data_IF_862966798645
#
_entry.id   IF_862966798645
#
_cell.length_a   1.000
_cell.length_b   1.000
_cell.length_c   1.000
_cell.angle_alpha   90.00
_cell.angle_beta   90.00
_cell.angle_gamma   90.00
#
_symmetry.space_group_name_H-M   'P 1'
#
loop_
_entity.id
_entity.type
_entity.pdbx_description
1 polymer ?
#
# COMPACT_ATOMS: atom_id res chain seq x y z
N UNK A 1 9.52 -47.57 4.25
CA UNK A 1 9.00 -47.96 3.28
C UNK A 1 8.51 -49.02 2.65
N UNK A 2 8.89 -49.95 3.03
CA UNK A 2 8.58 -51.50 2.85
C UNK A 2 7.70 -51.74 3.40
N UNK A 3 7.94 -51.62 4.66
CA UNK A 3 6.76 -52.19 6.07
C UNK A 3 5.46 -51.78 5.55
N UNK A 4 5.03 -50.32 5.47
CA UNK A 4 3.54 -49.86 5.10
C UNK A 4 2.96 -50.61 4.16
N UNK A 5 3.79 -50.18 2.59
CA UNK A 5 3.58 -51.05 1.66
C UNK A 5 3.18 -52.86 1.62
N UNK A 6 3.85 -53.20 2.83
CA UNK A 6 3.64 -54.67 3.27
C UNK A 6 1.97 -55.26 4.01
N UNK A 7 1.77 -54.14 4.82
CA UNK A 7 0.93 -53.82 5.61
C UNK A 7 -0.47 -53.90 4.58
N UNK A 8 -0.53 -52.76 3.46
CA UNK A 8 -1.19 -52.26 2.79
C UNK A 8 -1.51 -53.96 1.50
N UNK A 9 -0.31 -54.27 1.56
CA UNK A 9 -0.15 -55.34 0.35
C UNK A 9 -1.34 -57.00 1.31
N UNK A 10 -1.28 -57.00 2.54
CA UNK A 10 -1.55 -57.74 3.42
C UNK A 10 -3.01 -57.62 3.56
N UNK A 11 -3.44 -56.80 4.11
CA UNK A 11 -4.76 -56.19 3.59
C UNK A 11 -6.03 -56.15 2.29
N UNK A 12 -5.00 -56.10 1.30
CA UNK A 12 -5.63 -56.31 0.13
C UNK A 12 -5.49 -58.07 -0.39
N UNK A 13 -4.83 -59.07 0.65
CA UNK A 13 -5.03 -60.45 0.53
C UNK A 13 -5.67 -60.89 1.86
N UNK A 14 -6.74 -60.52 1.74
CA UNK A 14 -8.02 -61.47 2.39
C UNK A 14 -8.37 -62.09 1.08
N UNK A 15 -8.55 -63.77 1.46
CA UNK A 15 -9.30 -64.63 1.15
C UNK A 15 -10.22 -64.77 2.10
N UNK A 16 -10.58 -63.78 2.31
CA UNK A 16 -11.60 -63.95 3.81
C UNK A 16 -12.91 -62.85 3.52
N UNK A 17 -13.84 -63.67 3.84
CA UNK A 17 -15.38 -63.33 3.13
C UNK A 17 -15.29 -61.56 4.03
N UNK A 18 -14.90 -61.83 5.33
CA UNK A 18 -15.13 -60.32 5.78
C UNK A 18 -14.17 -59.29 5.19
N UNK A 19 -12.79 -59.85 4.72
CA UNK A 19 -12.07 -58.80 4.29
C UNK A 19 -12.61 -58.08 3.04
N UNK A 20 -13.62 -59.19 2.24
CA UNK A 20 -14.09 -58.65 0.56
C UNK A 20 -15.47 -57.90 1.14
N UNK A 21 -16.20 -58.31 2.77
CA UNK A 21 -17.03 -57.03 2.94
C UNK A 21 -16.83 -55.85 3.58
N UNK A 22 -15.25 -56.10 4.13
CA UNK A 22 -14.89 -54.40 4.43
C UNK A 22 -14.12 -53.68 3.36
N UNK A 23 -13.99 -54.67 2.41
CA UNK A 23 -13.30 -53.42 1.06
C UNK A 23 -14.88 -53.39 0.34
N UNK A 24 -15.13 -53.66 0.02
CA UNK A 24 -16.93 -53.33 -0.50
C UNK A 24 -17.31 -52.21 0.50
N UNK A 25 -17.64 -52.65 1.75
CA UNK A 25 -17.94 -51.35 2.29
C UNK A 25 -17.23 -50.15 2.23
N UNK A 26 -15.87 -50.57 2.16
CA UNK A 26 -15.22 -48.86 2.12
C UNK A 26 -15.22 -48.54 0.49
N UNK A 27 -15.09 -49.24 -0.30
CA UNK A 27 -15.09 -48.66 -1.80
C UNK A 27 -16.88 -48.07 -1.97
N UNK A 28 -17.54 -48.31 -1.05
CA UNK A 28 -19.44 -47.78 -1.05
C UNK A 28 -19.05 -46.73 -0.32
N UNK A 29 -18.34 -46.28 0.29
CA UNK A 29 -18.17 -45.29 1.61
C UNK A 29 -17.16 -44.70 0.91
N UNK A 30 -15.74 -44.66 0.06
CA UNK A 30 -15.23 -43.94 -0.90
C UNK A 30 -16.37 -43.17 -2.39
N UNK A 31 -16.97 -43.78 -2.75
CA UNK A 31 -17.60 -43.68 -3.49
C UNK A 31 -18.80 -42.57 -3.31
N UNK A 32 -19.19 -42.88 -1.89
CA UNK A 32 -20.22 -41.86 -1.15
C UNK A 32 -18.99 -40.78 -1.40
N UNK A 33 -18.28 -40.45 -0.71
CA UNK A 33 -17.20 -39.67 -0.36
C UNK A 33 -16.99 -38.70 -1.77
N UNK A 34 -16.78 -39.41 -2.67
CA UNK A 34 -16.56 -38.89 -4.03
C UNK A 34 -17.46 -37.79 -4.69
N UNK A 35 -18.66 -38.45 -4.53
CA UNK A 35 -20.03 -37.00 -4.69
C UNK A 35 -20.13 -36.19 -3.51
N UNK A 36 -19.60 -36.40 -2.78
CA UNK A 36 -19.97 -35.35 -1.14
C UNK A 36 -18.70 -34.72 -1.33
N UNK A 37 -17.04 -35.21 -1.19
CA UNK A 37 -16.26 -34.65 -1.14
C UNK A 37 -15.97 -32.64 -1.63
N UNK A 38 -16.48 -32.65 -2.89
CA UNK A 38 -16.54 -31.32 -3.34
C UNK A 38 -17.46 -30.14 -2.57
N UNK A 39 -18.63 -30.56 -1.74
CA UNK A 39 -19.51 -29.72 -0.87
C UNK A 39 -19.36 -29.94 0.06
N UNK A 40 -18.68 -31.15 0.88
CA UNK A 40 -17.81 -31.25 2.56
C UNK A 40 -16.38 -29.80 2.00
N UNK A 41 -16.14 -30.16 0.96
CA UNK A 41 -14.78 -28.73 0.78
C UNK A 41 -15.25 -27.24 0.68
N UNK A 42 -16.12 -27.64 -0.29
CA UNK A 42 -17.52 -25.85 0.29
C UNK A 42 -17.67 -25.52 1.35
N UNK A 43 -18.43 -26.16 1.87
CA UNK A 43 -18.88 -25.89 3.44
C UNK A 43 -17.61 -25.90 4.29
N UNK A 44 -16.73 -26.17 4.42
CA UNK A 44 -15.59 -26.13 4.98
C UNK A 44 -14.78 -24.79 4.98
N UNK A 45 -14.94 -24.61 3.21
CA UNK A 45 -14.28 -23.18 3.00
C UNK A 45 -15.09 -22.15 3.11
N UNK A 46 -15.87 -22.13 3.44
CA UNK A 46 -17.15 -21.43 3.50
C UNK A 46 -17.15 -20.39 5.01
N UNK A 47 -16.93 -21.98 5.85
CA UNK A 47 -17.22 -21.42 6.92
C UNK A 47 -15.72 -20.63 7.67
N UNK A 48 -14.64 -21.58 6.94
CA UNK A 48 -13.31 -20.71 6.97
C UNK A 48 -13.41 -18.53 6.55
N UNK A 49 -13.92 -18.41 5.34
CA UNK A 49 -14.61 -17.33 4.95
C UNK A 49 -15.71 -16.06 5.92
N UNK A 50 -16.33 -17.12 6.28
CA UNK A 50 -17.03 -16.91 7.58
C UNK A 50 -16.20 -15.91 8.91
N UNK A 51 -15.96 -17.10 9.17
CA UNK A 51 -14.92 -16.50 10.50
C UNK A 51 -14.00 -15.46 9.98
N UNK A 52 -13.19 -15.33 8.85
CA UNK A 52 -12.47 -14.51 8.38
C UNK A 52 -13.02 -13.14 8.31
N UNK A 53 -14.68 -13.09 7.27
CA UNK A 53 -15.16 -12.41 7.29
C UNK A 53 -15.74 -11.26 8.56
N UNK A 54 -16.20 -11.95 9.56
CA UNK A 54 -16.57 -11.52 10.96
C UNK A 54 -15.79 -10.71 11.68
N UNK A 55 -14.11 -11.11 11.61
CA UNK A 55 -13.17 -10.57 12.34
C UNK A 55 -12.82 -8.90 11.56
N UNK A 56 -12.95 -9.22 9.50
CA UNK A 56 -12.98 -7.90 9.03
C UNK A 56 -14.48 -7.30 9.40
N UNK A 57 -15.48 -7.57 9.77
CA UNK A 57 -16.69 -6.20 10.10
C UNK A 57 -16.00 -5.85 11.17
N UNK A 58 -15.80 -6.47 12.50
CA UNK A 58 -14.92 -5.96 13.19
C UNK A 58 -14.51 -4.73 13.41
N UNK A 59 -13.13 -4.82 12.73
CA UNK A 59 -12.05 -4.23 12.14
C UNK A 59 -12.67 -3.00 11.38
N UNK A 60 -13.39 -2.87 10.62
CA UNK A 60 -14.30 -2.36 9.71
C UNK A 60 -15.10 -1.03 10.38
N UNK A 61 -15.71 -2.10 11.68
CA UNK A 61 -16.40 -1.40 12.68
C UNK A 61 -16.07 -0.42 13.78
N UNK A 62 -14.45 -1.08 14.03
CA UNK A 62 -13.97 -0.48 14.84
C UNK A 62 -12.93 0.77 13.84
N UNK A 63 -12.78 0.80 12.86
CA UNK A 63 -12.53 2.17 11.86
C UNK A 63 -12.90 3.15 12.14
N UNK A 64 -14.58 2.54 12.01
CA UNK A 64 -15.52 3.87 11.99
C UNK A 64 -15.10 4.47 13.30
N UNK A 65 -15.70 4.04 14.19
CA UNK A 65 -15.44 4.50 15.32
C UNK A 65 -14.06 5.49 15.74
N UNK A 66 -12.92 4.75 15.02
CA UNK A 66 -12.25 5.87 15.41
C UNK A 66 -12.02 6.69 14.56
N UNK A 67 -12.63 6.80 13.48
CA UNK A 67 -12.74 8.18 12.79
C UNK A 67 -13.39 8.95 13.28
N UNK A 68 -14.92 8.56 14.02
CA UNK A 68 -15.53 9.35 14.78
C UNK A 68 -14.96 9.99 15.81
N UNK A 69 -14.47 9.31 16.44
CA UNK A 69 -13.74 9.44 17.87
C UNK A 69 -12.54 10.75 17.57
N UNK A 70 -11.59 10.42 16.18
CA UNK A 70 -10.79 11.21 15.65
C UNK A 70 -11.13 12.67 15.39
N UNK A 71 -12.10 12.92 14.93
CA UNK A 71 -13.14 13.76 14.03
C UNK A 71 -13.27 14.83 15.22
N UNK A 72 -14.01 14.04 16.21
CA UNK A 72 -14.29 14.87 17.51
C UNK A 72 -13.50 15.58 18.48
N UNK A 73 -12.38 14.54 18.17
CA UNK A 73 -10.87 14.98 19.31
C UNK A 73 -9.95 16.42 18.49
N UNK A 74 -10.23 16.40 17.36
CA UNK A 74 -9.73 16.89 17.01
C UNK A 74 -9.75 18.13 15.70
N UNK A 75 -11.20 17.88 15.09
CA UNK A 75 -12.06 18.86 14.68
C UNK A 75 -12.77 19.58 15.04
N UNK A 76 -13.22 19.24 16.46
CA UNK A 76 -14.26 19.68 17.40
C UNK A 76 -15.99 20.06 16.66
N UNK A 77 -16.04 19.24 15.43
CA UNK A 77 -17.83 19.71 14.95
C UNK A 77 -18.69 20.34 15.89
N UNK A 78 -19.75 21.09 15.13
CA UNK A 78 -20.81 21.81 16.20
C UNK A 78 -21.96 20.61 16.36
N UNK A 79 -21.72 19.41 15.10
CA UNK A 79 -22.79 18.55 15.05
C UNK A 79 -22.09 16.99 15.31
N UNK A 80 -22.58 16.10 15.51
CA UNK A 80 -22.40 14.55 15.16
C UNK A 80 -21.93 14.42 13.50
N UNK A 81 -20.80 14.21 13.89
CA UNK A 81 -19.75 13.79 12.46
C UNK A 81 -20.64 12.28 11.83
N UNK A 82 -20.80 11.63 12.51
CA UNK A 82 -21.63 9.87 12.40
C UNK A 82 -22.03 10.09 10.56
N UNK A 83 -23.20 10.95 10.29
CA UNK A 83 -23.64 10.55 9.06
C UNK A 83 -23.10 11.08 7.78
N UNK A 84 -21.72 12.15 8.18
CA UNK A 84 -20.64 12.58 7.39
C UNK A 84 -19.19 11.28 7.04
N UNK A 85 -18.94 10.80 7.88
CA UNK A 85 -18.12 9.82 8.09
C UNK A 85 -18.76 8.47 7.54
N UNK A 86 -20.03 8.30 7.53
CA UNK A 86 -20.61 7.10 7.21
C UNK A 86 -20.48 7.33 5.50
N UNK A 87 -21.01 8.30 4.95
CA UNK A 87 -21.07 9.03 3.98
C UNK A 87 -19.70 8.47 3.09
N UNK A 88 -18.82 9.10 4.10
CA UNK A 88 -17.18 8.94 3.34
C UNK A 88 -17.12 7.86 2.91
N UNK A 89 -17.12 6.57 3.79
CA UNK A 89 -16.40 5.33 4.00
C UNK A 89 -17.77 4.73 2.65
N UNK A 90 -18.57 5.14 1.84
CA UNK A 90 -19.07 4.96 0.95
C UNK A 90 -18.68 5.81 -0.41
N UNK A 91 -17.70 5.80 -0.44
CA UNK A 91 -17.12 7.04 -1.65
C UNK A 91 -16.79 5.33 -2.77
N UNK A 92 -16.69 6.27 -3.70
CA UNK A 92 -16.19 5.28 -4.75
C UNK A 92 -15.47 6.27 -6.07
N UNK A 93 -14.76 5.72 -6.79
CA UNK A 93 -13.92 6.37 -8.12
C UNK A 93 -13.85 5.29 -9.36
N UNK A 94 -14.71 6.00 -10.00
CA UNK A 94 -15.03 5.42 -11.76
C UNK A 94 -13.15 5.70 -12.64
N UNK A 95 -12.78 4.87 -13.11
CA UNK A 95 -11.54 4.66 -13.60
C UNK A 95 -11.96 5.76 -14.72
N UNK A 96 -10.92 6.27 -15.62
CA UNK A 96 -11.27 6.22 -17.37
C UNK A 96 -11.37 5.48 -17.83
N UNK A 97 -12.03 5.47 -19.14
CA UNK A 97 -12.42 4.26 -20.12
C UNK A 97 -10.34 4.39 -20.36
N UNK A 98 -10.19 2.73 -20.80
CA UNK A 98 -8.62 2.55 -21.64
C UNK A 98 -9.27 2.01 -23.00
N UNK A 99 -9.94 2.30 -23.20
CA UNK A 99 -10.36 1.91 -24.97
C UNK A 99 -9.43 2.01 -25.87
N UNK A 100 -9.35 3.92 -25.88
CA UNK A 100 -8.61 4.64 -26.43
C UNK A 100 -7.44 5.00 -25.39
N UNK A 101 -6.32 4.68 -25.76
CA UNK A 101 -5.33 4.84 -24.41
C UNK A 101 -4.59 6.29 -24.96
N UNK A 102 -4.91 6.64 -25.69
CA UNK A 102 -4.57 8.34 -25.54
C UNK A 102 -5.29 9.03 -24.71
N UNK A 103 -3.89 9.46 -24.19
CA UNK A 103 -4.47 10.84 -22.75
C UNK A 103 -5.06 10.06 -22.13
N UNK A 104 -4.83 8.95 -21.36
CA UNK A 104 -5.87 8.27 -20.29
C UNK A 104 -5.19 8.27 -18.82
N UNK A 105 -4.15 8.96 -19.14
CA UNK A 105 -2.56 9.24 -17.78
C UNK A 105 -3.21 10.19 -17.44
N UNK A 106 -3.62 11.74 -18.13
CA UNK A 106 -4.05 12.50 -17.84
C UNK A 106 -5.50 12.86 -17.40
N UNK A 107 -6.65 12.04 -17.95
CA UNK A 107 -7.85 11.68 -17.31
C UNK A 107 -8.31 10.93 -16.39
N UNK A 108 -6.94 9.99 -16.26
CA UNK A 108 -6.91 9.64 -14.64
C UNK A 108 -6.60 10.69 -13.66
N UNK A 109 -5.39 11.39 -14.22
CA UNK A 109 -4.82 12.76 -12.96
C UNK A 109 -6.16 13.54 -12.58
N UNK A 110 -6.99 14.40 -13.98
CA UNK A 110 -8.07 14.76 -13.26
C UNK A 110 -9.09 14.45 -12.59
N UNK A 111 -9.27 13.11 -12.99
CA UNK A 111 -10.31 12.09 -11.73
C UNK A 111 -9.69 11.85 -10.15
N UNK A 112 -8.08 11.82 -9.81
CA UNK A 112 -7.86 11.56 -8.78
C UNK A 112 -7.56 13.63 -8.12
N UNK A 113 -8.08 14.12 -8.97
CA UNK A 113 -7.33 15.48 -8.55
C UNK A 113 -8.81 15.89 -7.61
N UNK A 114 -10.01 15.55 -8.52
CA UNK A 114 -11.10 16.36 -8.41
C UNK A 114 -11.28 14.65 -6.88
N UNK A 115 -10.94 13.95 -6.35
CA UNK A 115 -11.09 12.98 -5.19
C UNK A 115 -10.37 13.39 -4.08
N UNK A 116 -9.13 13.66 -4.44
CA UNK A 116 -8.18 14.76 -3.40
C UNK A 116 -9.10 16.03 -2.84
N UNK A 117 -9.77 16.90 -4.11
CA UNK A 117 -10.28 17.79 -3.93
C UNK A 117 -11.22 17.98 -3.22
N UNK A 118 -11.77 17.08 -3.44
CA UNK A 118 -13.51 16.41 -2.60
C UNK A 118 -13.11 15.94 -1.20
N UNK A 119 -12.39 15.21 -1.13
CA UNK A 119 -11.94 14.51 0.05
C UNK A 119 -11.16 15.51 1.13
N UNK A 120 -10.21 16.52 0.89
CA UNK A 120 -9.65 17.83 1.73
C UNK A 120 -10.89 18.47 1.63
N UNK A 121 -12.31 18.14 0.70
CA UNK A 121 -13.06 19.36 1.34
C UNK A 121 -14.26 18.94 2.08
N UNK A 122 -14.24 17.43 2.76
CA UNK A 122 -15.32 17.26 2.94
C UNK A 122 -14.62 16.91 4.96
N UNK A 123 -13.22 16.80 5.09
CA UNK A 123 -12.16 16.77 5.93
C UNK A 123 -12.77 17.93 6.51
N UNK A 124 -12.59 18.95 6.36
CA UNK A 124 -12.50 20.47 6.29
C UNK A 124 -13.71 20.87 6.95
N UNK A 125 -15.00 20.43 6.27
CA UNK A 125 -16.12 20.41 6.71
C UNK A 125 -16.25 19.78 8.26
N UNK A 126 -15.90 18.36 8.00
CA UNK A 126 -15.84 17.61 9.42
C UNK A 126 -15.08 18.23 10.82
N UNK A 127 -14.31 18.47 10.48
CA UNK A 127 -12.80 18.91 11.27
C UNK A 127 -12.23 20.41 11.35
N UNK A 128 -13.42 21.35 11.51
CA UNK A 128 -13.14 22.75 11.22
C UNK A 128 -11.75 23.27 12.18
N UNK A 129 -11.67 22.80 13.49
CA UNK A 129 -10.32 23.34 14.16
C UNK A 129 -9.58 22.89 13.82
N UNK A 130 -9.32 21.73 12.86
CA UNK A 130 -8.40 20.67 13.20
C UNK A 130 -7.00 21.61 12.52
N UNK A 131 -5.69 21.21 12.36
CA UNK A 131 -4.67 22.15 11.75
C UNK A 131 -4.14 21.78 10.33
N UNK A 132 -3.81 21.96 9.74
CA UNK A 132 -3.24 21.21 8.47
C UNK A 132 -3.19 20.02 8.18
N UNK A 133 -1.73 19.77 8.96
CA UNK A 133 -1.51 18.71 9.81
C UNK A 133 -1.85 17.36 10.04
N UNK A 134 -3.27 17.54 10.96
CA UNK A 134 -3.94 17.10 11.51
C UNK A 134 -5.09 17.11 10.63
N UNK A 135 -5.65 17.66 9.32
CA UNK A 135 -6.70 17.32 8.49
C UNK A 135 -6.09 16.11 7.19
N UNK A 136 -4.78 16.55 7.22
CA UNK A 136 -3.68 15.39 6.11
C UNK A 136 -4.18 14.44 6.93
N UNK A 137 -4.00 14.05 8.28
CA UNK A 137 -4.39 12.61 8.99
C UNK A 137 -5.50 12.09 9.10
N UNK A 138 -6.01 13.42 9.30
CA UNK A 138 -8.00 12.79 9.42
C UNK A 138 -8.07 12.38 7.82
N UNK A 139 -7.63 12.48 7.02
CA UNK A 139 -8.19 12.59 5.51
C UNK A 139 -7.59 10.74 5.42
N UNK A 140 -6.16 10.42 5.70
CA UNK A 140 -5.33 9.15 5.23
C UNK A 140 -6.26 8.46 6.52
N UNK A 141 -6.53 8.87 7.53
CA UNK A 141 -7.70 7.95 8.29
C UNK A 141 -8.72 7.29 7.51
N UNK A 142 -9.82 8.70 7.38
CA UNK A 142 -11.01 8.21 6.73
C UNK A 142 -10.63 7.38 5.27
N UNK A 143 -9.88 7.77 4.38
CA UNK A 143 -9.11 6.71 2.96
C UNK A 143 -9.18 5.29 3.90
N UNK A 144 -8.08 4.99 4.91
CA UNK A 144 -8.05 3.85 5.42
C UNK A 144 -9.25 3.25 5.60
N UNK A 145 -10.18 3.85 6.55
CA UNK A 145 -11.63 3.55 7.31
C UNK A 145 -12.10 2.73 5.74
N UNK A 146 -12.28 3.86 4.82
CA UNK A 146 -13.29 3.53 3.63
C UNK A 146 -12.03 2.09 2.87
N UNK A 147 -11.03 1.96 2.87
CA UNK A 147 -10.46 0.70 2.23
C UNK A 147 -11.08 -0.46 3.21
N UNK A 148 -11.36 -0.51 4.52
CA UNK A 148 -11.59 -1.40 5.49
C UNK A 148 -13.17 -1.91 4.51
N UNK A 149 -14.43 -0.63 4.82
CA UNK A 149 -15.56 -1.09 4.21
C UNK A 149 -15.21 -1.28 2.74
N UNK A 150 -14.63 -1.62 1.46
CA UNK A 150 -14.36 -2.26 0.52
C UNK A 150 -14.10 -3.89 1.11
N UNK A 151 -12.75 -3.22 1.33
CA UNK A 151 -12.88 -5.10 1.62
C UNK A 151 -13.99 -5.60 2.34
N UNK A 152 -14.57 -5.51 3.12
CA UNK A 152 -15.64 -5.89 4.09
C UNK A 152 -16.58 -6.16 2.82
N UNK A 153 -17.29 -5.12 2.24
CA UNK A 153 -18.25 -5.78 0.55
C UNK A 153 -17.84 -6.60 -0.05
N UNK A 154 -16.55 -6.70 -0.24
CA UNK A 154 -16.36 -7.43 -1.36
C UNK A 154 -16.29 -9.27 -0.90
N UNK A 155 -15.29 -9.31 0.13
CA UNK A 155 -15.61 -10.53 0.82
C UNK A 155 -16.99 -11.03 0.88
N UNK A 156 -17.45 -10.25 1.27
CA UNK A 156 -19.07 -10.43 1.87
C UNK A 156 -19.76 -10.82 0.55
N UNK A 157 -19.42 -9.94 -0.56
CA UNK A 157 -20.24 -10.37 -1.66
C UNK A 157 -20.09 -11.61 -2.22
N UNK A 158 -18.65 -12.36 -2.46
CA UNK A 158 -18.08 -13.61 -2.97
C UNK A 158 -18.83 -14.61 -1.82
N UNK A 159 -18.70 -14.33 -0.42
CA UNK A 159 -19.26 -15.17 0.60
C UNK A 159 -21.09 -15.46 0.17
N UNK A 160 -21.74 -14.27 -0.04
CA UNK A 160 -22.87 -14.80 -0.08
C UNK A 160 -23.64 -15.57 -1.46
N UNK A 161 -22.92 -14.75 -2.67
CA UNK A 161 -23.03 -15.63 -3.62
C UNK A 161 -22.36 -17.02 -4.14
N UNK A 162 -21.19 -17.54 -3.51
CA UNK A 162 -20.65 -18.84 -3.08
C UNK A 162 -21.76 -19.57 -1.94
N UNK A 163 -22.16 -18.81 -0.94
CA UNK A 163 -23.38 -19.98 -0.07
C UNK A 163 -24.73 -19.53 -0.84
N UNK A 164 -24.86 -19.19 -1.68
CA UNK A 164 -26.59 -19.39 -2.31
C UNK A 164 -26.60 -20.11 -3.48
N UNK A 165 -25.28 -20.09 -4.29
CA UNK A 165 -25.21 -21.09 -5.61
C UNK A 165 -24.48 -22.45 -4.88
N UNK A 166 -23.89 -22.49 -4.20
CA UNK A 166 -23.04 -23.66 -3.91
C UNK A 166 -22.01 -24.14 -4.65
N UNK A 167 -21.41 -22.88 -5.68
CA UNK A 167 -20.87 -23.09 -6.37
C UNK A 167 -19.24 -23.06 -6.22
N UNK A 168 -18.50 -24.21 -6.04
CA UNK A 168 -16.59 -24.37 -5.61
C UNK A 168 -16.11 -23.44 -5.99
N UNK A 169 -16.37 -23.05 -7.45
CA UNK A 169 -15.09 -22.42 -8.29
C UNK A 169 -15.38 -20.78 -7.37
N UNK A 170 -16.34 -20.28 -7.28
CA UNK A 170 -17.12 -18.89 -6.90
C UNK A 170 -16.59 -18.84 -5.30
N UNK A 171 -16.59 -20.06 -4.50
CA UNK A 171 -16.06 -20.13 -2.80
C UNK A 171 -14.26 -20.14 -3.31
N UNK A 172 -13.80 -20.79 -3.67
CA UNK A 172 -12.50 -21.06 -3.97
C UNK A 172 -11.56 -19.66 -4.47
N UNK A 173 -12.51 -19.22 -5.32
CA UNK A 173 -11.91 -17.63 -5.48
C UNK A 173 -11.37 -16.48 -4.41
N UNK A 174 -12.37 -16.75 -3.69
CA UNK A 174 -12.30 -15.87 -2.58
C UNK A 174 -11.17 -16.56 -1.48
N UNK A 175 -11.18 -17.68 -1.45
CA UNK A 175 -10.89 -18.53 0.00
C UNK A 175 -9.20 -18.57 -0.28
N UNK A 176 -8.67 -18.29 -1.62
CA UNK A 176 -7.47 -18.45 -2.15
C UNK A 176 -6.73 -17.40 -1.56
N UNK A 177 -7.45 -16.35 -2.19
CA UNK A 177 -6.50 -14.83 -2.09
C UNK A 177 -6.72 -14.38 -1.07
N UNK A 178 -7.76 -14.79 0.26
CA UNK A 178 -8.23 -14.51 1.58
C UNK A 178 -7.07 -14.16 2.56
N UNK A 179 -5.84 -14.96 2.50
CA UNK A 179 -4.78 -14.72 3.56
C UNK A 179 -4.19 -13.40 3.15
N UNK A 180 -4.12 -13.61 1.89
CA UNK A 180 -3.56 -12.01 1.18
C UNK A 180 -4.28 -10.58 1.85
N UNK A 181 -5.64 -11.27 1.73
CA UNK A 181 -6.22 -9.79 2.22
C UNK A 181 -6.88 -9.27 3.64
N UNK A 182 -6.38 -10.16 4.39
CA UNK A 182 -6.20 -10.20 5.33
C UNK A 182 -5.02 -9.81 5.91
N UNK A 183 -4.19 -9.84 5.33
CA UNK A 183 -2.89 -9.18 5.79
C UNK A 183 -2.69 -7.71 5.47
N UNK A 184 -3.52 -7.12 4.27
CA UNK A 184 -3.49 -6.36 4.25
C UNK A 184 -5.02 -5.52 5.04
N UNK A 185 -5.81 -5.91 5.48
CA UNK A 185 -7.08 -5.71 6.47
C UNK A 185 -6.26 -5.14 7.48
N UNK A 186 -5.30 -6.01 8.03
CA UNK A 186 -4.76 -5.97 9.47
C UNK A 186 -3.81 -4.57 9.56
N UNK A 187 -2.88 -4.80 8.18
CA UNK A 187 -2.10 -3.32 7.73
C UNK A 187 -2.93 -1.87 7.87
N UNK A 188 -4.03 -2.31 7.21
CA UNK A 188 -4.95 -0.72 7.29
C UNK A 188 -5.72 -0.61 8.38
N UNK A 189 -5.75 -1.66 9.22
CA UNK A 189 -6.27 -1.42 10.71
C UNK A 189 -5.46 -1.06 11.77
N UNK A 190 -3.90 -1.49 11.44
CA UNK A 190 -2.92 -0.84 12.22
C UNK A 190 -3.08 1.05 11.68
N UNK A 191 -2.88 1.13 10.59
CA UNK A 191 -3.00 2.26 10.23
C UNK A 191 -3.63 3.41 10.45
N UNK A 192 -5.14 2.95 10.96
CA UNK A 192 -6.05 3.84 11.91
C UNK A 192 -5.56 4.48 12.87
N UNK A 193 -4.30 3.99 13.66
CA UNK A 193 -4.18 4.91 14.86
C UNK A 193 -2.90 5.30 14.47
N UNK A 194 -1.92 4.95 13.24
CA UNK A 194 -1.25 5.81 13.44
C UNK A 194 -1.44 7.17 12.55
N UNK A 195 -2.51 7.42 11.46
CA UNK A 195 -2.96 8.58 10.82
C UNK A 195 -3.37 9.07 12.21
N UNK A 196 -4.19 8.33 13.03
CA UNK A 196 -5.13 9.37 14.44
C UNK A 196 -3.68 9.84 15.54
N UNK A 197 -2.60 9.45 15.32
CA UNK A 197 -1.31 9.43 16.15
C UNK A 197 -0.34 10.80 15.23
N UNK A 198 -0.19 10.67 14.59
CA UNK A 198 0.66 11.03 13.16
C UNK A 198 2.00 10.18 13.21
N UNK A 199 1.93 8.63 13.90
CA UNK A 199 2.93 8.19 13.78
C UNK A 199 3.43 7.69 12.31
N UNK A 200 4.73 7.53 11.99
CA UNK A 200 4.98 7.31 10.77
C UNK A 200 4.74 5.65 10.27
N UNK A 201 4.60 5.26 9.14
CA UNK A 201 4.43 4.47 8.76
C UNK A 201 5.26 3.77 7.20
N UNK A 202 4.68 2.33 7.75
CA UNK A 202 6.32 1.98 6.02
C UNK A 202 6.19 2.36 5.62
N UNK A 203 5.44 3.56 4.67
CA UNK A 203 5.55 4.13 3.42
C UNK A 203 6.20 5.36 3.52
N UNK A 204 6.63 5.71 4.79
CA UNK A 204 7.74 7.29 5.52
C UNK A 204 9.05 6.82 4.40
N UNK A 205 9.49 5.69 4.67
CA UNK A 205 11.00 5.39 4.29
C UNK A 205 11.19 6.24 3.48
N UNK A 206 10.96 6.59 2.39
CA UNK A 206 11.56 7.36 1.31
C UNK A 206 11.54 8.67 2.30
N UNK A 207 10.48 9.79 2.18
CA UNK A 207 10.38 10.73 2.89
C UNK A 207 11.57 11.05 3.96
N UNK A 208 11.48 10.35 5.06
CA UNK A 208 12.51 9.90 6.14
C UNK A 208 13.94 10.17 5.64
N UNK A 209 14.28 9.18 4.39
CA UNK A 209 15.64 9.28 3.93
C UNK A 209 15.86 10.96 3.20
N UNK A 210 14.97 11.31 2.63
CA UNK A 210 14.94 12.60 2.03
C UNK A 210 15.61 13.49 3.40
N UNK A 211 14.63 13.77 4.23
CA UNK A 211 14.76 14.22 5.55
C UNK A 211 15.96 14.28 6.17
N UNK A 212 16.40 12.98 5.99
CA UNK A 212 18.14 12.87 6.57
C UNK A 212 18.77 13.55 5.79
N UNK A 213 19.01 13.36 4.36
CA UNK A 213 19.46 14.29 3.71
C UNK A 213 19.59 15.69 3.71
N UNK A 214 18.39 16.02 3.62
CA UNK A 214 17.99 17.64 4.24
C UNK A 214 19.03 18.27 4.99
N UNK A 215 19.06 17.63 6.51
CA UNK A 215 19.83 17.57 7.36
C UNK A 215 19.63 19.48 8.26
N UNK A 216 18.29 19.69 8.49
CA UNK A 216 18.31 20.91 8.35
C UNK A 216 18.17 22.34 7.74
N UNK A 217 18.39 21.76 6.73
CA UNK A 217 18.09 22.65 5.11
C UNK A 217 16.77 23.38 4.97
N UNK A 218 17.24 25.03 4.29
CA UNK A 218 15.79 25.72 4.50
C UNK A 218 15.06 25.12 3.29
N UNK A 219 14.11 24.85 3.33
CA UNK A 219 12.69 24.30 2.29
C UNK A 219 11.73 25.52 2.18
N UNK A 220 11.80 25.25 0.43
CA UNK A 220 11.11 25.79 -0.35
C UNK A 220 9.25 24.40 -0.83
N UNK A 221 8.47 25.61 -0.86
CA UNK A 221 7.76 24.72 -1.95
C UNK A 221 7.60 24.77 -3.04
N UNK A 222 7.59 23.61 -4.14
CA UNK A 222 8.34 23.13 -5.62
C UNK A 222 7.02 23.27 -6.52
N UNK A 223 6.22 22.31 -5.53
CA UNK A 223 4.61 21.89 -6.15
C UNK A 223 3.83 21.79 -5.15
N UNK A 224 2.28 21.73 -5.09
CA UNK A 224 1.21 21.05 -4.13
C UNK A 224 1.34 20.31 -2.83
N UNK A 225 2.11 20.65 -2.27
CA UNK A 225 2.50 19.44 -0.87
C UNK A 225 3.43 18.74 -1.50
N UNK A 226 4.46 19.79 -2.15
CA UNK A 226 6.12 19.06 -1.97
C UNK A 226 6.85 19.94 -1.60
N UNK A 227 7.54 19.89 -0.79
CA UNK A 227 8.66 20.51 -0.36
C UNK A 227 10.18 20.06 -1.19
N UNK A 228 11.28 21.53 -1.28
CA UNK A 228 12.32 21.40 -1.89
C UNK A 228 13.54 22.41 -0.94
N UNK A 229 14.57 21.48 -0.67
CA UNK A 229 15.87 21.66 -0.36
C UNK A 229 17.02 21.72 -1.19
N UNK A 230 18.30 22.34 -1.19
CA UNK A 230 19.42 22.31 -1.70
C UNK A 230 20.40 22.20 -0.54
N UNK A 231 21.70 21.46 -1.06
CA UNK A 231 22.90 21.37 0.03
C UNK A 231 23.69 21.15 -1.20
N UNK A 232 25.06 21.22 -0.26
CA UNK A 232 26.22 20.78 -1.15
C UNK A 232 26.66 19.53 -0.36
N UNK A 233 27.18 18.49 -1.44
CA UNK A 233 27.63 17.40 -0.88
C UNK A 233 28.51 16.86 -2.00
N UNK A 234 30.27 16.77 -1.36
CA UNK A 234 31.45 16.88 -2.24
C UNK A 234 31.67 17.54 -3.42
N UNK A 235 31.26 18.71 -3.39
CA UNK A 235 31.09 19.56 -4.20
C UNK A 235 30.18 19.49 -5.20
N UNK A 236 28.99 18.90 -4.91
CA UNK A 236 28.10 18.60 -6.32
C UNK A 236 26.74 19.15 -5.26
N UNK A 237 25.86 20.15 -6.22
CA UNK A 237 25.00 20.60 -5.73
C UNK A 237 23.59 19.56 -5.42
N UNK A 238 23.27 19.09 -4.81
CA UNK A 238 21.59 17.97 -4.21
C UNK A 238 20.88 19.17 -3.77
N UNK A 239 19.65 18.77 -4.92
CA UNK A 239 18.23 19.15 -5.18
C UNK A 239 17.60 17.77 -4.39
N UNK A 240 17.02 18.11 -3.04
CA UNK A 240 16.41 17.16 -2.48
C UNK A 240 14.87 17.57 -2.17
N UNK A 241 14.03 16.72 -2.53
CA UNK A 241 12.28 17.12 -2.30
C UNK A 241 12.03 15.72 -2.19
N UNK A 242 10.94 16.11 -1.34
CA UNK A 242 9.51 15.14 -0.50
C UNK A 242 8.09 15.63 -0.47
N UNK A 243 7.39 15.03 -0.09
CA UNK A 243 5.72 15.62 0.36
C UNK A 243 5.99 16.44 1.31
N UNK A 244 5.13 17.59 1.63
CA UNK A 244 5.08 17.99 2.75
C UNK A 244 4.46 17.77 3.96
N UNK A 245 5.37 17.79 5.01
CA UNK A 245 4.91 17.25 6.23
C UNK A 245 5.04 17.99 7.68
N UNK A 246 4.72 17.29 8.80
CA UNK A 246 4.51 16.40 9.33
C UNK A 246 2.80 15.47 8.83
N UNK A 247 2.11 16.13 8.30
CA UNK A 247 0.91 15.50 8.29
C UNK A 247 1.14 14.70 6.80
N UNK A 248 0.03 13.53 6.99
CA UNK A 248 0.20 12.25 5.79
C UNK A 248 -0.27 13.00 4.90
N UNK A 249 0.55 13.34 3.91
CA UNK A 249 0.30 13.86 2.55
C UNK A 249 1.46 12.75 1.51
N UNK A 250 0.99 12.45 0.39
CA UNK A 250 2.42 12.11 -1.07
C UNK A 250 2.13 12.59 -2.10
N UNK A 251 2.02 14.18 -1.51
CA UNK A 251 2.07 15.31 -2.78
C UNK A 251 2.39 14.86 -4.34
N UNK A 252 2.16 15.59 -4.96
CA UNK A 252 2.63 15.88 -6.94
C UNK A 252 3.91 15.74 -6.82
N UNK A 253 4.85 14.62 -6.71
CA UNK A 253 6.59 14.67 -7.08
C UNK A 253 6.63 14.60 -8.31
N UNK A 254 5.70 14.42 -9.27
CA UNK A 254 5.92 14.07 -10.63
C UNK A 254 5.76 16.21 -11.34
N UNK A 255 4.69 17.04 -10.93
CA UNK A 255 4.97 17.94 -10.74
C UNK A 255 6.20 18.92 -9.77
N UNK A 256 6.73 18.51 -8.86
CA UNK A 256 7.46 18.93 -8.57
C UNK A 256 9.17 18.21 -8.86
N UNK A 257 9.21 17.41 -9.55
CA UNK A 257 10.67 17.16 -10.27
C UNK A 257 10.52 17.92 -11.40
N UNK A 258 9.29 17.85 -12.45
CA UNK A 258 9.03 18.79 -13.69
C UNK A 258 9.39 20.61 -13.01
N UNK A 259 8.89 20.75 -11.94
CA UNK A 259 9.73 22.25 -11.86
C UNK A 259 10.93 22.54 -11.58
N UNK A 260 11.49 21.58 -11.03
CA UNK A 260 13.10 21.55 -10.70
C UNK A 260 13.61 21.50 -11.93
N UNK A 261 13.28 20.58 -13.18
CA UNK A 261 13.73 20.23 -14.14
C UNK A 261 13.57 21.64 -14.88
N UNK A 262 12.61 22.06 -15.24
CA UNK A 262 12.15 23.11 -15.97
C UNK A 262 13.15 24.49 -15.59
N UNK A 263 13.31 24.94 -13.98
CA UNK A 263 14.12 25.88 -13.49
C UNK A 263 15.82 25.40 -13.90
N UNK A 264 16.18 24.12 -14.13
CA UNK A 264 17.42 24.03 -13.58
C UNK A 264 18.18 23.91 -15.37
N UNK A 265 17.40 23.85 -16.30
CA UNK A 265 17.44 24.06 -18.16
C UNK A 265 18.28 23.04 -18.00
N UNK A 266 17.86 21.94 -17.87
CA UNK A 266 18.79 20.71 -18.33
C UNK A 266 20.52 20.67 -18.20
N UNK A 267 20.56 21.36 -16.51
CA UNK A 267 22.12 21.20 -15.98
C UNK A 267 22.24 19.93 -15.03
N UNK A 268 20.69 19.68 -14.96
CA UNK A 268 20.66 18.24 -13.94
C UNK A 268 21.09 17.43 -14.49
N UNK A 269 22.35 16.15 -13.35
CA UNK A 269 23.10 15.30 -14.43
C UNK A 269 22.66 13.93 -14.00
N UNK A 270 21.27 13.93 -13.25
CA UNK A 270 20.78 12.48 -12.72
C UNK A 270 19.66 12.65 -11.41
N UNK A 271 18.40 11.99 -12.16
CA UNK A 271 17.52 11.90 -10.89
C UNK A 271 17.42 10.25 -9.85
N UNK A 272 17.42 10.71 -8.62
CA UNK A 272 17.42 9.60 -7.66
C UNK A 272 16.01 9.63 -7.49
N UNK A 273 15.33 8.52 -7.36
CA UNK A 273 14.18 8.35 -6.54
C UNK A 273 14.14 7.16 -5.30
N UNK A 274 13.78 7.37 -4.47
CA UNK A 274 14.04 6.92 -2.54
C UNK A 274 12.56 6.43 -2.62
N UNK A 275 12.03 5.23 -2.85
CA UNK A 275 10.69 4.64 -2.58
C UNK A 275 10.39 3.13 -1.83
N UNK A 276 9.28 3.19 -0.74
CA UNK A 276 9.38 1.66 -0.36
C UNK A 276 8.56 0.66 -1.34
N UNK A 277 9.47 -0.16 -1.41
CA UNK A 277 8.74 -1.29 -2.69
C UNK A 277 8.13 -2.44 -1.75
N UNK A 278 7.35 -3.33 -2.56
CA UNK A 278 7.37 -4.45 -2.09
C UNK A 278 8.33 -5.66 -1.56
N UNK A 279 8.75 -6.54 -0.88
CA UNK A 279 9.60 -7.40 -0.59
C UNK A 279 8.85 -8.89 -1.21
N UNK A 280 10.04 -9.74 -2.15
CA UNK A 280 9.74 -11.10 -2.54
C UNK A 280 9.30 -11.91 -1.42
N UNK A 281 8.89 -13.25 -1.62
CA UNK A 281 9.26 -14.42 -0.77
C UNK A 281 10.74 -14.62 -0.92
N UNK A 282 11.07 -14.33 0.39
CA UNK A 282 12.95 -14.95 0.57
C UNK A 282 13.36 -13.54 0.42
N UNK A 283 13.22 -12.53 -0.16
CA UNK A 283 13.56 -11.26 0.66
C UNK A 283 13.39 -10.73 1.74
N UNK A 284 14.01 -10.15 2.50
CA UNK A 284 13.99 -9.55 3.63
C UNK A 284 13.46 -8.00 4.60
N UNK A 285 13.11 -7.74 5.03
CA UNK A 285 12.13 -6.09 5.37
C UNK A 285 13.74 -5.57 5.78
N UNK A 286 12.87 -4.48 5.16
CA UNK A 286 14.52 -3.43 5.45
C UNK A 286 15.90 -4.27 4.11
N UNK A 287 15.65 -4.75 3.17
CA UNK A 287 16.82 -4.73 1.94
C UNK A 287 16.71 -3.82 1.20
N UNK A 288 18.09 -3.38 0.52
CA UNK A 288 18.16 -2.36 -0.30
C UNK A 288 18.10 -2.86 -1.38
N UNK A 289 17.43 -2.02 -2.80
CA UNK A 289 17.99 -2.51 -4.01
C UNK A 289 18.54 -1.28 -4.82
N UNK A 290 19.31 -1.07 -5.73
CA UNK A 290 19.39 -0.25 -6.14
C UNK A 290 19.25 -0.41 -8.08
N UNK A 291 18.62 0.50 -8.56
CA UNK A 291 18.33 0.02 -9.55
C UNK A 291 18.03 1.30 -10.94
N UNK A 292 17.75 1.25 -11.54
CA UNK A 292 17.50 2.20 -12.86
C UNK A 292 15.48 3.16 -13.23
N UNK A 293 15.32 4.07 -13.33
CA UNK A 293 13.49 4.10 -13.42
C UNK A 293 13.31 5.31 -12.52
N UNK A 294 12.20 5.37 -12.49
CA UNK A 294 11.62 6.32 -11.21
C UNK A 294 10.51 5.28 -10.26
N UNK A 295 11.23 4.83 -9.07
CA UNK A 295 10.63 4.36 -7.93
C UNK A 295 9.32 5.28 -7.72
N UNK A 296 8.53 4.79 -7.91
CA UNK A 296 7.46 5.62 -6.92
C UNK A 296 5.72 4.42 -7.74
N UNK A 297 5.41 4.28 -6.41
CA UNK A 297 3.49 3.28 -5.69
C UNK A 297 2.76 4.37 -6.16
N UNK A 298 1.22 3.78 -6.31
CA UNK A 298 0.72 4.39 -6.26
C UNK A 298 -0.07 4.42 -8.38
N UNK A 299 -1.21 5.22 -8.10
CA UNK A 299 -1.71 4.96 -9.44
C UNK A 299 -1.22 5.04 -10.66
N UNK A 300 0.03 5.36 -10.56
CA UNK A 300 1.03 5.40 -12.24
C UNK A 300 0.73 6.92 -12.58
N UNK A 301 -0.26 7.78 -12.71
CA UNK A 301 -0.23 9.74 -12.92
C UNK A 301 0.98 9.92 -12.18
N UNK A 302 1.76 9.96 -11.07
CA UNK A 302 2.90 10.67 -10.83
C UNK A 302 4.18 9.71 -11.54
N UNK A 303 4.42 8.39 -11.53
CA UNK A 303 5.49 7.93 -12.57
C UNK A 303 5.30 8.21 -13.82
N UNK A 304 4.30 8.80 -14.03
CA UNK A 304 4.13 8.90 -15.79
C UNK A 304 4.99 10.28 -15.91
N UNK A 305 4.19 11.63 -15.16
CA UNK A 305 4.75 12.24 -14.78
C UNK A 305 6.28 12.81 -15.17
N UNK A 306 6.96 12.22 -14.03
CA UNK A 306 8.35 11.90 -13.43
C UNK A 306 9.16 11.35 -15.00
N UNK A 307 8.81 10.25 -15.81
CA UNK A 307 9.12 9.77 -16.71
C UNK A 307 9.06 10.46 -17.73
N UNK A 308 7.89 11.17 -18.21
CA UNK A 308 8.08 12.19 -19.10
C UNK A 308 9.04 13.43 -19.15
N UNK A 309 8.86 14.18 -18.14
CA UNK A 309 9.73 15.26 -17.54
C UNK A 309 11.29 14.70 -17.68
N UNK A 310 12.32 13.73 -17.20
CA UNK A 310 13.07 13.23 -17.41
C UNK A 310 13.85 12.52 -18.75
N UNK A 311 12.44 12.26 -19.38
CA UNK A 311 12.93 11.98 -20.82
C UNK A 311 12.77 13.59 -21.74
N UNK A 312 12.20 14.58 -21.52
CA UNK A 312 12.27 15.99 -22.20
C UNK A 312 13.73 16.28 -21.78
N UNK A 313 14.32 15.79 -20.57
CA UNK A 313 15.32 16.74 -20.14
C UNK A 313 16.48 15.91 -20.42
N UNK A 314 16.31 14.78 -21.15
CA UNK A 314 17.05 13.73 -21.49
C UNK A 314 18.20 13.05 -19.93
N UNK A 315 17.33 13.25 -18.99
CA UNK A 315 18.00 13.02 -17.29
C UNK A 315 17.83 11.93 -16.89
N UNK A 316 19.29 10.98 -16.80
CA UNK A 316 19.26 9.32 -16.30
C UNK A 316 18.08 9.30 -15.02
N UNK A 317 17.23 8.13 -14.58
CA UNK A 317 16.78 7.84 -13.51
C UNK A 317 17.19 6.97 -13.25
N UNK A 318 17.28 6.99 -11.79
CA UNK A 318 18.20 5.95 -10.54
C UNK A 318 17.30 5.62 -9.19
N UNK A 319 17.40 4.46 -8.94
CA UNK A 319 16.36 4.40 -8.15
C UNK A 319 16.56 3.31 -6.84
N UNK A 320 16.38 4.25 -5.21
CA UNK A 320 17.04 2.76 -4.43
C UNK A 320 15.31 2.81 -3.91
N UNK A 321 15.31 0.88 -3.81
CA UNK A 321 14.13 0.81 -3.07
C UNK A 321 14.45 0.04 -1.82
N UNK A 322 13.49 -0.02 -0.41
CA UNK A 322 13.72 -0.38 0.46
C UNK A 322 12.33 -1.58 0.96
N UNK A 323 13.28 -2.66 0.54
CA UNK A 323 12.41 -3.67 0.91
C UNK A 323 11.12 -3.85 2.19
N UNK A 324 10.15 -3.93 1.80
CA UNK A 324 8.75 -4.04 3.04
C UNK A 324 7.98 -5.09 2.88
N UNK A 325 7.13 -5.93 3.67
CA UNK A 325 6.05 -6.83 3.54
C UNK A 325 4.60 -5.92 3.41
N UNK A 326 4.31 -6.78 2.54
CA UNK A 326 2.26 -5.95 2.67
C UNK A 326 1.85 -5.73 3.70
N UNK A 327 2.43 -6.41 5.01
CA UNK A 327 1.90 -6.37 6.37
C UNK A 327 2.07 -4.55 7.01
N UNK A 328 3.28 -4.06 6.35
CA UNK A 328 3.82 -2.70 6.76
C UNK A 328 3.92 -1.47 6.01
N UNK A 329 3.19 -1.46 5.00
CA UNK A 329 3.10 -0.57 3.75
C UNK A 329 2.44 0.41 4.56
N UNK A 330 1.28 0.27 5.39
CA UNK A 330 0.46 1.33 6.27
C UNK A 330 0.48 1.35 7.67
N UNK A 331 1.17 0.00 7.94
CA UNK A 331 1.43 0.27 9.61
C UNK A 331 2.58 0.75 10.11
N UNK A 332 2.41 0.97 11.60
CA UNK A 332 3.38 1.37 12.07
C UNK A 332 4.75 1.26 11.52
N UNK A 333 5.84 2.04 11.27
CA UNK A 333 7.34 2.08 11.08
C UNK A 333 7.64 1.24 11.67
N UNK A 334 8.35 0.00 11.33
CA UNK A 334 8.95 -0.93 12.22
C UNK A 334 10.84 -0.64 12.33
N UNK A 335 11.11 -0.90 13.11
CA UNK A 335 12.66 -0.86 13.40
C UNK A 335 13.12 -1.20 12.58
N UNK A 336 13.45 -2.41 11.55
CA UNK A 336 14.19 -2.89 10.83
C UNK A 336 14.00 -1.63 9.44
N UNK A 337 12.81 -1.27 9.11
CA UNK A 337 12.62 -0.27 8.06
C UNK A 337 13.30 0.98 8.56
N UNK A 338 12.90 1.91 9.93
CA UNK A 338 14.07 2.82 10.40
C UNK A 338 15.31 2.67 9.90
N UNK A 339 15.78 1.26 10.30
CA UNK A 339 17.16 1.15 10.11
C UNK A 339 17.90 1.41 9.15
N UNK A 340 16.75 0.46 8.60
CA UNK A 340 17.40 0.73 6.32
C UNK A 340 17.23 1.89 5.26
N UNK A 341 16.17 3.24 6.54
CA UNK A 341 16.95 4.13 5.76
C UNK A 341 18.32 5.10 6.08
N UNK A 342 19.00 4.43 6.87
CA UNK A 342 20.43 5.01 7.52
C UNK A 342 21.20 3.88 6.01
N UNK A 343 20.99 2.91 5.42
CA UNK A 343 21.48 1.75 4.30
C UNK A 343 21.06 2.58 3.23
N UNK A 344 20.04 3.14 2.66
CA UNK A 344 19.21 3.80 2.01
C UNK A 344 19.87 5.33 1.71
N UNK A 345 20.28 5.81 2.81
CA UNK A 345 21.53 7.34 2.55
C UNK A 345 22.57 7.19 2.36
N UNK A 346 23.24 5.93 2.55
CA UNK A 346 24.69 5.55 1.81
C UNK A 346 24.53 5.10 0.55
N UNK A 347 23.29 4.19 0.30
CA UNK A 347 23.00 3.74 -1.16
C UNK A 347 23.32 5.41 -2.42
N UNK A 348 22.18 5.86 -1.22
CA UNK A 348 22.23 7.61 -2.44
C UNK A 348 23.25 8.40 -2.74
N UNK A 349 24.20 8.34 -1.54
CA UNK A 349 25.73 9.02 -1.92
C UNK A 349 26.37 8.11 -2.30
N UNK A 350 26.89 6.72 -2.27
CA UNK A 350 27.78 6.24 -2.89
C UNK A 350 27.01 6.49 -4.57
N UNK A 351 25.82 6.36 -5.01
CA UNK A 351 25.29 6.53 -6.23
C UNK A 351 25.72 7.92 -6.81
N UNK A 352 25.41 8.85 -6.02
CA UNK A 352 25.80 10.54 -6.44
C UNK A 352 27.62 9.90 -6.24
N UNK A 353 28.10 9.84 -6.18
CA UNK A 353 29.84 9.60 -5.97
C UNK A 353 30.04 9.19 -7.41
N UNK A 354 29.27 7.55 -7.41
CA UNK A 354 29.70 6.98 -8.46
C UNK A 354 29.26 7.12 -10.35
N UNK A 355 28.04 8.16 -10.17
CA UNK A 355 27.47 8.62 -11.18
C UNK A 355 27.76 9.86 -11.77
N UNK A 356 27.91 10.87 -10.97
CA UNK A 356 28.81 12.37 -11.04
C UNK A 356 29.60 12.74 -10.90
N UNK A 357 29.87 14.45 -11.76
CA UNK A 357 31.26 14.96 -11.06
C UNK A 357 31.57 15.74 -10.19
N UNK A 358 32.42 16.64 -9.60
CA UNK A 358 32.37 17.96 -8.88
C UNK A 358 31.76 19.26 -9.64
N UNK A 359 31.32 19.39 -9.45
CA UNK A 359 30.25 20.97 -10.40
C UNK A 359 29.11 20.08 -10.81
N UNK A 360 28.68 18.97 -10.70
CA UNK A 360 27.06 18.67 -11.48
C UNK A 360 26.47 18.71 -10.46
N UNK A 361 24.92 19.14 -10.84
CA UNK A 361 23.33 19.30 -10.29
C UNK A 361 22.93 17.53 -10.14
N UNK A 362 22.36 17.18 -8.82
CA UNK A 362 21.50 15.82 -8.78
C UNK A 362 20.10 16.16 -8.08
N UNK A 363 19.31 15.51 -8.71
CA UNK A 363 17.84 15.96 -7.70
C UNK A 363 17.89 14.48 -7.05
N UNK A 364 17.62 14.40 -5.77
CA UNK A 364 16.87 13.21 -5.07
C UNK A 364 15.43 13.24 -4.35
N UNK A 365 14.71 12.52 -4.58
CA UNK A 365 13.64 12.88 -4.47
C UNK A 365 13.08 11.35 -3.33
N UNK A 366 12.76 11.76 -2.39
CA UNK A 366 12.15 10.46 -1.36
C UNK A 366 10.33 10.76 -1.59
N UNK A 367 10.17 9.86 -2.13
CA UNK A 367 8.73 9.45 -2.60
C UNK A 367 8.15 8.50 -1.27
N UNK A 368 6.99 8.64 -0.98
CA UNK A 368 6.08 8.33 0.21
C UNK A 368 5.32 8.89 0.98
N UNK A 369 4.60 8.36 1.89
CA UNK A 369 3.85 9.81 2.39
C UNK A 369 4.26 9.91 4.03
N UNK A 370 4.06 11.28 4.28
CA UNK A 370 4.97 11.93 5.34
C UNK A 370 4.43 12.15 6.76
N UNK A 371 3.38 11.06 6.85
CA UNK A 371 2.81 11.57 8.43
C UNK A 371 3.97 10.71 9.29
N UNK A 372 4.15 12.35 10.20
CA UNK A 372 4.99 12.03 11.50
C UNK A 372 6.38 12.39 11.13
N UNK A 373 6.72 12.97 10.02
CA UNK A 373 7.85 13.14 9.24
C UNK A 373 7.68 14.33 8.44
N UNK A 374 8.56 15.58 9.22
CA UNK A 374 8.39 17.05 8.77
C UNK A 374 10.24 17.26 8.01
N UNK A 375 10.16 17.79 7.68
CA UNK A 375 11.50 18.39 6.76
C UNK A 375 12.70 18.06 6.76
#
# INVERSE_FOLDING_TARGET
>A
MNLMFQLLGQLLQQDSEIGMILQSLFSFAFIIYLFYAQRIQAMTMLRQIETSLRKVKSLRDDGRKIAIEAIKKFGKPERDPTPQVERFMDHFMIPPINMDPSGVVQKLGKIINVREFTFEREVAQMAPEATPAQRNNLENLLEAGLALNIFYKVIRHYYLMGKKTMNIYVIMQIHMILPQLIQQIEAYSAALQAFRDGIPIGDTVGPIVAAKLLDGAEVYEVAKEMAAGEIDYEGRRIIITKAWGPGGSVGKPGDAIRNILDKEKGKVKMLITVDAAGKLEGEGVGEIAEGVGAAIGGPGVEKYKIELAATEYEVPMFAVAIKQGMEHVVAPLVEELMDATDKAVSSVKGMILEYSEEGDTVIVAGIGNTVGVAQ
#
